data_IF_051583293850
#
_entry.id   IF_051583293850
#
_cell.length_a   1.000
_cell.length_b   1.000
_cell.length_c   1.000
_cell.angle_alpha   90.00
_cell.angle_beta   90.00
_cell.angle_gamma   90.00
#
_symmetry.space_group_name_H-M   'P 1'
#
loop_
_entity.id
_entity.type
_entity.pdbx_description
1 polymer ?
#
# COMPACT_ATOMS: atom_id res chain seq x y z
N UNK A 1 6.27 -35.79 70.26
CA UNK A 1 5.29 -36.05 69.43
C UNK A 1 4.44 -34.83 69.13
N UNK A 2 4.63 -34.94 67.61
CA UNK A 2 3.34 -35.43 66.53
C UNK A 2 2.41 -34.26 66.58
N UNK A 3 1.77 -33.82 65.88
CA UNK A 3 1.26 -33.43 64.90
C UNK A 3 0.74 -32.62 64.03
N UNK A 4 0.62 -31.77 63.10
CA UNK A 4 -0.12 -32.17 62.15
C UNK A 4 0.00 -30.22 61.41
N UNK A 5 -0.09 -30.88 59.90
CA UNK A 5 0.73 -30.59 58.81
C UNK A 5 0.20 -29.83 57.95
N UNK A 6 0.31 -28.38 57.00
CA UNK A 6 0.27 -27.70 56.13
C UNK A 6 -0.83 -27.30 55.16
N UNK A 7 -0.76 -26.37 54.95
CA UNK A 7 -1.55 -25.37 54.23
C UNK A 7 -0.57 -24.18 53.67
N UNK A 8 0.50 -24.40 53.43
CA UNK A 8 1.03 -23.03 52.46
C UNK A 8 0.32 -23.37 50.85
N UNK A 9 -0.23 -21.62 50.70
CA UNK A 9 -0.49 -21.34 48.98
C UNK A 9 0.27 -21.46 48.33
N UNK A 10 1.03 -22.37 47.44
CA UNK A 10 1.83 -22.13 46.28
C UNK A 10 1.97 -20.76 45.54
N UNK A 11 3.03 -20.81 44.63
CA UNK A 11 2.98 -19.41 43.72
C UNK A 11 2.59 -20.24 42.28
N UNK A 12 1.61 -19.52 41.49
CA UNK A 12 1.61 -19.65 40.25
C UNK A 12 1.24 -18.26 38.97
N UNK A 13 2.01 -18.12 37.94
CA UNK A 13 1.80 -17.02 37.24
C UNK A 13 1.30 -16.07 37.41
N UNK A 14 1.80 -14.96 37.48
CA UNK A 14 2.04 -13.67 37.15
C UNK A 14 2.36 -14.38 35.26
N UNK A 15 1.36 -14.15 34.43
CA UNK A 15 1.79 -14.35 33.18
C UNK A 15 1.94 -12.68 32.33
N UNK A 16 3.19 -12.68 32.47
CA UNK A 16 3.61 -11.16 31.67
C UNK A 16 2.79 -11.33 30.14
N UNK A 17 2.20 -10.61 30.27
CA UNK A 17 1.60 -9.35 29.16
C UNK A 17 2.55 -9.08 28.50
N UNK A 18 3.67 -9.62 28.10
CA UNK A 18 4.60 -8.68 27.24
C UNK A 18 3.73 -8.01 26.14
N UNK A 19 4.43 -6.68 26.85
CA UNK A 19 3.22 -6.05 25.78
C UNK A 19 3.73 -5.34 24.48
N UNK A 20 2.87 -6.49 23.28
CA UNK A 20 3.24 -6.70 21.64
C UNK A 20 3.21 -5.53 20.95
N UNK A 21 3.17 -4.11 21.64
CA UNK A 21 2.98 -2.91 20.95
C UNK A 21 4.82 -2.52 21.78
N UNK A 22 5.59 -2.59 22.31
CA UNK A 22 6.74 -2.69 22.51
C UNK A 22 7.50 -3.22 21.59
N UNK A 23 7.24 -4.79 21.42
CA UNK A 23 8.44 -5.88 20.76
C UNK A 23 8.13 -4.96 19.31
N UNK A 24 6.97 -4.36 18.91
CA UNK A 24 6.88 -4.18 17.44
C UNK A 24 7.70 -2.61 17.56
N UNK A 25 7.90 -1.95 18.19
CA UNK A 25 8.81 -1.05 18.08
C UNK A 25 10.36 -1.15 17.48
N UNK A 26 10.74 -1.76 18.35
CA UNK A 26 12.57 -2.56 17.84
C UNK A 26 12.65 -3.53 16.57
N UNK A 27 12.08 -3.81 15.99
CA UNK A 27 11.79 -4.21 14.58
C UNK A 27 10.81 -3.61 13.22
N UNK A 28 10.95 -1.92 13.90
CA UNK A 28 10.66 -1.03 12.82
C UNK A 28 11.40 -0.73 11.70
N UNK A 29 12.68 -0.79 11.74
CA UNK A 29 13.60 -0.45 10.47
C UNK A 29 14.65 -1.62 10.21
N UNK A 30 15.37 -1.38 9.33
CA UNK A 30 16.22 -1.88 9.17
C UNK A 30 18.02 -2.21 9.49
N UNK A 31 18.35 -0.82 9.89
CA UNK A 31 18.96 -0.41 10.01
C UNK A 31 20.55 0.19 9.52
N UNK A 32 19.94 0.80 7.99
CA UNK A 32 20.38 1.10 7.24
C UNK A 32 19.59 2.51 6.90
N UNK A 33 20.17 3.66 6.43
CA UNK A 33 19.07 4.79 6.27
C UNK A 33 19.29 4.99 4.81
N UNK A 34 18.00 5.96 4.35
CA UNK A 34 17.48 6.61 3.19
C UNK A 34 18.20 8.26 3.35
N UNK A 35 18.83 8.62 2.66
CA UNK A 35 19.57 9.76 2.15
C UNK A 35 18.88 10.30 0.93
N UNK A 36 18.46 11.59 1.31
CA UNK A 36 17.70 11.89 -0.10
C UNK A 36 19.33 13.25 -0.17
N UNK A 37 19.31 13.38 -1.69
CA UNK A 37 20.54 13.97 -2.37
C UNK A 37 19.75 15.30 -3.10
N UNK A 38 20.61 16.36 -3.09
CA UNK A 38 20.40 17.11 -4.21
C UNK A 38 20.49 16.76 -5.63
N UNK A 39 19.53 16.66 -6.59
CA UNK A 39 20.03 15.92 -8.13
C UNK A 39 21.04 16.77 -8.70
N UNK A 40 21.62 18.10 -8.64
CA UNK A 40 22.57 18.54 -9.23
C UNK A 40 24.08 17.79 -8.55
N UNK A 41 23.62 18.24 -7.12
CA UNK A 41 25.28 18.18 -6.02
C UNK A 41 25.35 16.29 -5.51
N UNK A 42 24.33 15.60 -5.68
CA UNK A 42 24.54 14.35 -5.51
C UNK A 42 25.57 13.63 -5.26
N UNK A 43 26.98 13.80 -6.13
CA UNK A 43 27.91 13.37 -5.89
C UNK A 43 29.08 14.14 -4.77
N UNK A 44 28.95 15.41 -5.04
CA UNK A 44 29.27 16.00 -3.67
C UNK A 44 28.59 15.12 -2.03
N UNK A 45 27.07 15.58 -2.29
CA UNK A 45 26.88 14.20 -0.68
C UNK A 45 27.63 13.20 -0.50
N UNK A 46 27.61 12.27 -1.61
CA UNK A 46 27.96 10.60 -1.19
C UNK A 46 29.38 10.85 -0.76
N UNK A 47 30.75 11.69 -1.38
CA UNK A 47 31.68 12.22 -1.00
C UNK A 47 31.77 13.00 0.57
N UNK A 48 30.69 13.42 0.93
CA UNK A 48 30.41 14.07 2.10
C UNK A 48 29.91 12.78 3.40
N UNK A 49 29.15 11.63 2.68
CA UNK A 49 29.10 10.88 3.64
C UNK A 49 30.06 9.91 3.92
N UNK A 50 30.95 9.73 2.52
CA UNK A 50 32.19 8.90 2.76
C UNK A 50 33.35 9.68 3.96
N UNK A 51 33.76 10.64 3.86
CA UNK A 51 34.81 11.65 4.23
C UNK A 51 33.97 11.80 5.59
N UNK A 52 32.94 12.02 6.18
CA UNK A 52 32.61 12.11 7.08
C UNK A 52 31.77 11.57 8.20
N UNK A 53 31.44 10.05 7.98
CA UNK A 53 30.30 9.46 8.59
C UNK A 53 31.01 7.52 7.90
N UNK A 54 32.17 8.03 7.37
CA UNK A 54 32.91 6.31 6.92
C UNK A 54 31.58 5.53 5.89
N UNK A 55 30.89 5.95 5.74
CA UNK A 55 29.90 5.54 4.77
C UNK A 55 30.71 4.94 3.51
N UNK A 56 30.71 3.31 2.84
CA UNK A 56 31.06 2.89 1.70
C UNK A 56 30.52 3.71 0.38
N UNK A 57 30.94 3.73 -0.94
CA UNK A 57 31.13 4.52 -2.15
C UNK A 57 29.79 3.67 -2.16
N UNK A 58 28.89 4.28 -3.35
CA UNK A 58 27.90 3.89 -3.67
C UNK A 58 27.95 3.70 -5.14
N UNK A 59 26.84 2.13 -5.24
CA UNK A 59 27.08 1.99 -6.91
C UNK A 59 25.15 1.94 -7.22
N UNK A 60 25.30 2.32 -8.53
CA UNK A 60 24.26 3.28 -9.03
C UNK A 60 23.43 1.74 -9.60
N UNK A 61 22.18 2.13 -9.16
CA UNK A 61 20.77 1.45 -9.41
C UNK A 61 19.87 2.26 -10.29
N UNK A 62 20.05 1.29 -11.76
CA UNK A 62 19.11 2.25 -12.55
C UNK A 62 17.92 1.04 -12.68
N UNK A 63 17.23 1.98 -13.42
CA UNK A 63 15.73 1.17 -13.04
C UNK A 63 15.92 0.01 -13.87
N UNK A 64 16.42 -0.48 -14.78
CA UNK A 64 16.32 -1.53 -15.89
C UNK A 64 16.95 -2.82 -15.26
N UNK A 65 17.75 -3.13 -14.41
CA UNK A 65 19.21 -3.69 -13.77
C UNK A 65 18.09 -3.64 -12.43
N UNK A 66 17.24 -5.00 -12.21
CA UNK A 66 15.97 -5.44 -10.94
C UNK A 66 17.61 -6.70 -10.29
N UNK A 67 18.16 -7.40 -11.14
CA UNK A 67 19.45 -8.27 -10.53
C UNK A 67 20.38 -7.57 -9.87
N UNK A 68 20.80 -6.58 -10.16
CA UNK A 68 22.25 -5.50 -9.67
C UNK A 68 21.29 -4.86 -8.39
N UNK A 69 20.18 -4.21 -8.79
CA UNK A 69 19.44 -3.89 -7.39
C UNK A 69 18.99 -4.54 -6.24
N UNK A 70 19.14 -5.85 -6.47
CA UNK A 70 18.75 -6.62 -5.36
C UNK A 70 20.29 -6.99 -4.85
N UNK A 71 21.27 -7.27 -5.59
CA UNK A 71 22.65 -7.85 -5.09
C UNK A 71 23.39 -6.43 -4.53
N UNK A 72 22.96 -5.42 -4.60
CA UNK A 72 23.58 -3.79 -3.55
C UNK A 72 22.97 -3.86 -2.46
N UNK A 73 21.91 -4.32 -2.52
CA UNK A 73 20.88 -4.26 -1.58
C UNK A 73 20.81 -5.28 -0.39
N UNK A 74 21.22 -6.42 -0.99
CA UNK A 74 21.80 -7.77 0.22
C UNK A 74 22.90 -7.33 0.71
N UNK A 75 24.30 -6.55 0.30
CA UNK A 75 25.58 -6.10 0.35
C UNK A 75 25.59 -5.46 1.51
N UNK A 76 25.90 -5.44 2.71
CA UNK A 76 25.79 -4.65 3.98
C UNK A 76 26.71 -3.40 3.92
N UNK A 77 27.62 -3.68 3.31
CA UNK A 77 28.92 -2.62 3.16
C UNK A 77 28.99 -2.08 1.29
N UNK A 78 27.57 -2.14 0.96
CA UNK A 78 28.04 -1.25 0.04
C UNK A 78 26.39 -0.67 -0.63
N UNK A 79 26.36 0.98 -0.36
CA UNK A 79 25.68 1.76 -0.85
C UNK A 79 25.04 1.63 -2.20
N UNK A 80 23.48 1.65 -2.15
CA UNK A 80 22.76 2.08 -3.46
C UNK A 80 22.34 3.19 -3.63
N UNK A 81 22.87 3.87 -5.00
CA UNK A 81 22.48 5.31 -5.21
C UNK A 81 21.34 4.78 -6.34
N UNK A 82 19.91 5.57 -6.01
CA UNK A 82 19.19 5.86 -7.35
C UNK A 82 18.91 6.70 -8.22
N UNK A 83 19.70 7.14 -9.28
CA UNK A 83 19.91 8.53 -9.71
C UNK A 83 18.75 8.69 -10.03
N UNK A 84 17.89 8.59 -10.88
CA UNK A 84 16.93 8.98 -11.09
C UNK A 84 15.47 9.27 -10.14
N UNK A 85 15.64 8.87 -8.32
CA UNK A 85 15.34 9.28 -7.62
C UNK A 85 15.50 10.09 -6.73
N UNK A 86 17.26 10.28 -6.94
CA UNK A 86 18.09 11.26 -5.90
C UNK A 86 18.21 10.77 -4.71
N UNK A 87 17.96 9.46 -4.49
CA UNK A 87 18.41 8.65 -3.10
C UNK A 87 19.14 7.47 -3.19
N UNK A 88 19.63 7.91 -2.18
CA UNK A 88 21.15 6.30 -1.72
C UNK A 88 20.37 5.86 -0.36
N UNK A 89 20.29 4.48 -0.23
CA UNK A 89 20.35 3.70 0.27
C UNK A 89 21.59 3.07 1.06
N UNK A 90 22.11 3.48 2.68
CA UNK A 90 23.30 3.24 3.17
C UNK A 90 23.68 2.29 4.36
N UNK A 91 23.96 1.43 4.28
CA UNK A 91 24.51 0.80 5.70
C UNK A 91 25.65 1.61 6.00
N UNK A 92 25.44 1.52 7.16
CA UNK A 92 25.95 2.38 8.50
C UNK A 92 26.23 1.75 9.80
N UNK A 93 27.36 1.81 9.99
CA UNK A 93 27.58 0.87 11.98
C UNK A 93 26.85 1.63 12.89
N UNK A 94 26.75 1.07 13.96
CA UNK A 94 26.02 1.45 14.78
C UNK A 94 26.79 3.09 15.65
N UNK A 95 27.99 2.79 15.69
CA UNK A 95 29.01 3.70 15.90
C UNK A 95 29.18 4.84 14.88
N UNK A 96 28.71 5.19 13.98
CA UNK A 96 28.54 5.79 12.40
C UNK A 96 27.75 6.46 12.21
N UNK A 97 26.46 6.15 13.32
CA UNK A 97 24.91 7.11 12.73
C UNK A 97 25.19 8.15 13.41
N UNK A 98 25.33 8.74 14.27
CA UNK A 98 25.59 10.25 14.93
C UNK A 98 26.36 11.16 13.88
N UNK A 99 27.71 10.37 13.17
CA UNK A 99 27.88 11.02 12.06
C UNK A 99 27.52 11.48 10.95
N UNK A 100 26.81 10.27 10.60
CA UNK A 100 25.59 10.08 9.21
C UNK A 100 24.59 11.73 9.29
N UNK A 101 24.58 11.89 10.63
CA UNK A 101 23.12 12.84 10.78
C UNK A 101 23.70 13.77 11.25
N UNK A 102 25.03 14.16 12.03
CA UNK A 102 25.85 15.32 11.32
C UNK A 102 25.85 15.73 10.24
N UNK A 103 26.61 14.67 9.28
CA UNK A 103 27.42 15.38 8.11
C UNK A 103 25.75 15.68 7.06
N UNK A 104 24.54 14.80 7.57
CA UNK A 104 23.71 15.61 6.46
C UNK A 104 22.84 16.89 7.00
N UNK A 105 23.32 17.05 8.33
CA UNK A 105 22.90 18.40 9.25
C UNK A 105 23.69 19.51 8.23
N UNK A 106 24.89 19.62 7.92
CA UNK A 106 25.86 20.37 7.65
C UNK A 106 26.07 19.83 6.28
N UNK A 107 26.13 19.49 5.10
CA UNK A 107 26.81 19.32 4.11
C UNK A 107 24.78 19.38 3.10
N UNK A 108 25.30 20.64 2.52
CA UNK A 108 23.96 21.23 1.79
C UNK A 108 23.40 20.61 0.55
N UNK A 109 24.42 19.36 0.19
CA UNK A 109 23.49 18.70 -1.06
C UNK A 109 22.95 17.44 -0.46
N UNK A 110 23.03 17.29 0.85
CA UNK A 110 22.23 16.32 1.30
C UNK A 110 21.22 16.83 2.15
N UNK A 111 19.80 16.63 1.45
CA UNK A 111 18.42 17.03 1.60
C UNK A 111 17.50 16.89 3.09
N UNK A 112 18.04 15.28 3.49
CA UNK A 112 17.20 14.64 4.17
C UNK A 112 18.43 13.01 4.42
N UNK A 113 18.16 12.40 5.72
CA UNK A 113 18.61 11.51 5.92
C UNK A 113 17.84 10.67 6.97
N UNK A 114 17.00 10.20 6.78
CA UNK A 114 16.37 9.09 7.77
C UNK A 114 16.20 7.48 7.74
N UNK A 115 16.09 6.84 9.43
CA UNK A 115 16.17 5.53 9.27
C UNK A 115 15.24 4.40 8.33
N UNK A 116 15.46 3.22 7.38
CA UNK A 116 15.19 2.89 6.17
C UNK A 116 14.04 1.67 6.77
N UNK A 117 12.76 2.18 6.44
CA UNK A 117 12.14 1.78 7.50
C UNK A 117 11.44 -0.11 6.96
N UNK A 118 11.34 -0.36 7.82
CA UNK A 118 10.29 -2.07 7.25
C UNK A 118 8.92 -2.31 6.90
N UNK A 119 8.57 -2.22 5.81
CA UNK A 119 7.17 -2.26 5.13
C UNK A 119 6.36 -3.68 5.25
N UNK A 120 5.31 -3.53 5.34
CA UNK A 120 4.36 -5.06 5.57
C UNK A 120 3.02 -4.76 4.64
N UNK A 121 2.46 -6.07 3.91
CA UNK A 121 0.91 -6.00 3.75
C UNK A 121 0.68 -6.00 4.84
N UNK A 122 -0.77 -5.63 5.15
CA UNK A 122 -1.74 -5.78 6.36
C UNK A 122 -2.74 -6.13 6.04
N UNK A 123 -3.02 -7.70 5.90
CA UNK A 123 -4.63 -8.58 5.38
C UNK A 123 -5.20 -8.70 6.90
N UNK A 124 -6.55 -8.07 6.37
CA UNK A 124 -7.71 -8.63 7.41
C UNK A 124 -8.20 -10.00 6.93
N UNK A 125 -7.61 -10.97 7.50
CA UNK A 125 -8.44 -12.78 7.24
C UNK A 125 -9.08 -12.66 8.46
N UNK A 126 -10.93 -13.23 7.91
CA UNK A 126 -11.73 -13.42 8.84
C UNK A 126 -11.08 -14.08 10.31
N UNK A 127 -10.47 -14.04 10.97
CA UNK A 127 -10.16 -14.48 12.51
C UNK A 127 -10.82 -12.86 12.75
N UNK A 128 -10.22 -11.74 13.05
CA UNK A 128 -10.46 -10.41 13.74
C UNK A 128 -12.02 -10.44 13.55
N UNK A 129 -12.71 -11.09 13.11
CA UNK A 129 -14.38 -10.59 13.70
C UNK A 129 -14.87 -9.98 14.73
N UNK A 130 -14.20 -9.61 15.97
CA UNK A 130 -15.01 -9.34 16.97
C UNK A 130 -16.15 -8.49 16.60
N UNK A 131 -17.27 -8.98 16.43
CA UNK A 131 -18.30 -8.54 16.75
C UNK A 131 -18.91 -7.71 17.78
N UNK A 132 -18.37 -6.35 17.79
CA UNK A 132 -19.22 -5.74 18.95
C UNK A 132 -20.41 -5.14 19.10
N UNK A 133 -21.26 -5.90 19.49
CA UNK A 133 -22.75 -6.36 19.84
C UNK A 133 -23.12 -4.69 20.55
N UNK A 134 -23.61 -4.05 19.40
CA UNK A 134 -24.53 -3.08 19.74
C UNK A 134 -26.13 -3.53 20.50
N UNK A 135 -26.25 -3.42 21.67
CA UNK A 135 -27.85 -3.69 22.03
C UNK A 135 -28.31 -2.25 22.26
N UNK A 136 -29.67 -1.83 21.73
CA UNK A 136 -29.99 -0.62 22.31
C UNK A 136 -30.76 -1.45 23.06
N UNK A 137 -30.88 -0.51 24.42
CA UNK A 137 -32.57 -0.88 25.16
C UNK A 137 -33.38 -0.34 24.66
N UNK A 138 -34.63 -1.58 24.91
CA UNK A 138 -35.94 -1.47 24.19
C UNK A 138 -36.73 -0.08 25.22
N UNK A 139 -36.76 0.80 24.79
CA UNK A 139 -38.65 1.46 25.04
C UNK A 139 -39.39 1.61 23.68
N UNK A 140 -40.83 1.39 24.19
CA UNK A 140 -42.02 1.14 23.37
C UNK A 140 -42.61 2.64 23.22
N UNK A 141 -42.60 2.58 21.72
CA UNK A 141 -43.99 3.28 21.08
C UNK A 141 -44.31 2.92 19.86
N UNK A 142 -45.13 1.64 19.73
CA UNK A 142 -45.46 0.73 18.67
C UNK A 142 -45.98 1.31 16.92
N UNK A 143 -46.25 3.11 17.36
CA UNK A 143 -47.03 3.34 16.14
C UNK A 143 -46.54 4.21 15.43
N UNK A 144 -45.33 4.72 15.45
CA UNK A 144 -44.16 5.67 14.78
C UNK A 144 -43.04 4.72 14.50
N UNK A 145 -42.63 3.68 14.72
CA UNK A 145 -41.76 2.79 14.33
C UNK A 145 -41.21 2.25 12.87
N UNK A 146 -42.54 2.09 12.33
CA UNK A 146 -42.82 1.14 10.84
C UNK A 146 -42.19 1.51 9.54
N UNK A 147 -42.65 3.08 9.50
CA UNK A 147 -41.23 3.98 8.42
C UNK A 147 -40.41 4.46 8.38
N UNK A 148 -39.85 4.60 9.99
CA UNK A 148 -38.77 5.08 9.93
C UNK A 148 -37.22 3.59 10.33
N UNK A 149 -37.96 2.35 10.13
CA UNK A 149 -37.25 1.63 9.96
C UNK A 149 -36.64 1.06 9.25
N UNK A 150 -38.04 0.48 7.93
CA UNK A 150 -37.20 0.13 6.62
C UNK A 150 -36.75 1.17 5.86
N UNK A 151 -36.36 2.82 6.17
CA UNK A 151 -35.71 3.30 5.45
C UNK A 151 -34.57 3.76 5.91
N UNK A 152 -34.07 4.01 7.55
CA UNK A 152 -33.16 3.70 8.13
C UNK A 152 -32.24 1.79 7.78
N UNK A 153 -33.13 1.29 7.97
CA UNK A 153 -32.97 -0.05 7.58
C UNK A 153 -31.54 -0.18 6.17
N UNK A 154 -32.67 0.54 5.46
CA UNK A 154 -32.19 0.08 4.11
C UNK A 154 -30.74 0.99 3.83
N UNK A 155 -30.71 2.10 4.22
CA UNK A 155 -29.70 3.15 4.62
C UNK A 155 -28.30 2.57 5.46
N UNK A 156 -28.95 1.80 6.20
CA UNK A 156 -27.94 1.07 7.75
C UNK A 156 -26.82 -0.41 6.35
N UNK A 157 -28.17 -1.03 5.33
CA UNK A 157 -27.83 -2.11 4.52
C UNK A 157 -26.79 -1.62 3.57
N UNK A 158 -27.10 -0.45 3.09
CA UNK A 158 -26.68 0.09 1.68
C UNK A 158 -27.37 -0.40 1.04
N UNK A 159 -26.65 -0.49 -0.50
CA UNK A 159 -26.85 -0.71 -2.25
C UNK A 159 -27.03 -2.58 -2.59
N UNK A 160 -28.47 -2.58 -2.98
CA UNK A 160 -27.99 -4.70 -2.98
C UNK A 160 -27.02 -4.61 -4.27
N UNK A 161 -26.00 -5.48 -4.34
CA UNK A 161 -24.91 -6.09 -5.15
C UNK A 161 -25.47 -7.36 -5.53
N UNK A 162 -25.78 -7.15 -7.13
CA UNK A 162 -25.99 -8.83 -7.82
C UNK A 162 -24.38 -9.21 -8.67
N UNK A 163 -24.07 -9.93 -7.39
CA UNK A 163 -22.43 -10.66 -7.74
C UNK A 163 -22.90 -11.85 -8.78
N UNK A 164 -23.39 -12.09 -9.24
CA UNK A 164 -24.15 -13.44 -10.52
C UNK A 164 -22.71 -13.02 -11.67
N UNK A 165 -22.55 -11.84 -12.03
CA UNK A 165 -21.82 -11.25 -12.93
C UNK A 165 -20.76 -10.63 -13.20
N UNK A 166 -20.62 -9.46 -12.22
CA UNK A 166 -19.53 -8.48 -11.70
C UNK A 166 -19.16 -8.51 -10.06
N UNK A 167 -18.34 -8.35 -9.48
CA UNK A 167 -17.79 -8.23 -8.39
C UNK A 167 -18.76 -6.78 -7.41
N UNK A 168 -19.34 -7.02 -6.58
CA UNK A 168 -19.84 -5.67 -5.79
C UNK A 168 -19.00 -4.75 -6.04
N UNK A 169 -17.54 -4.90 -6.01
CA UNK A 169 -16.32 -4.02 -5.82
C UNK A 169 -16.38 -2.93 -7.59
N UNK A 170 -16.57 -3.80 -8.52
CA UNK A 170 -17.13 -3.30 -9.66
C UNK A 170 -18.23 -2.71 -10.14
N UNK A 171 -19.23 -2.87 -9.15
CA UNK A 171 -20.66 -2.64 -9.81
C UNK A 171 -19.99 -0.88 -8.50
N UNK A 172 -19.38 -1.13 -7.36
CA UNK A 172 -19.68 0.29 -6.60
C UNK A 172 -18.53 1.45 -7.06
N UNK A 173 -17.94 0.96 -8.03
CA UNK A 173 -16.81 1.89 -9.16
C UNK A 173 -17.37 2.30 -10.25
N UNK A 174 -18.77 1.32 -10.62
CA UNK A 174 -19.23 1.63 -11.87
C UNK A 174 -18.10 1.25 -13.19
N UNK A 175 -17.40 0.07 -13.04
CA UNK A 175 -16.71 -0.33 -13.81
C UNK A 175 -17.34 -1.23 -14.50
N UNK A 176 -18.95 -2.19 -13.89
CA UNK A 176 -19.63 -2.64 -15.09
C UNK A 176 -20.14 -1.85 -16.20
N UNK A 177 -20.42 -0.23 -16.19
CA UNK A 177 -20.86 0.69 -17.10
C UNK A 177 -19.72 1.16 -17.77
N UNK A 178 -18.32 1.15 -17.72
CA UNK A 178 -17.72 1.60 -18.17
C UNK A 178 -17.47 0.74 -19.37
N UNK A 179 -17.03 1.30 -20.72
CA UNK A 179 -16.56 0.64 -22.18
C UNK A 179 -15.19 0.62 -22.53
N UNK A 180 -14.50 1.51 -21.29
CA UNK A 180 -13.24 1.66 -21.14
C UNK A 180 -12.68 0.58 -20.72
N UNK A 181 -11.45 -0.51 -21.15
CA UNK A 181 -10.59 -1.08 -21.07
C UNK A 181 -8.68 -1.61 -20.36
N UNK A 182 -8.33 -0.21 -20.13
CA UNK A 182 -7.38 0.11 -19.92
C UNK A 182 -6.21 0.26 -20.72
N UNK A 183 -6.93 -0.44 -21.72
CA UNK A 183 -6.21 -1.19 -23.41
C UNK A 183 -5.07 0.14 -23.51
N UNK A 184 -3.76 -0.27 -23.70
CA UNK A 184 -2.54 0.56 -23.98
C UNK A 184 -1.59 1.54 -22.73
N UNK A 185 -2.61 1.18 -21.56
CA UNK A 185 -1.56 1.62 -20.10
C UNK A 185 -0.84 0.73 -19.63
N UNK A 186 -0.36 1.08 -18.76
CA UNK A 186 0.65 0.26 -18.04
C UNK A 186 0.84 0.08 -16.75
N UNK A 187 0.38 -0.59 -16.12
CA UNK A 187 0.17 -0.26 -14.18
C UNK A 187 0.97 -1.04 -13.72
N UNK A 188 1.96 -0.75 -12.57
CA UNK A 188 2.54 -1.37 -12.14
C UNK A 188 2.33 -1.77 -10.69
N UNK A 189 2.46 -2.97 -10.23
CA UNK A 189 1.75 -3.23 -9.13
C UNK A 189 2.97 -3.79 -8.06
N UNK A 190 3.83 -3.21 -7.33
CA UNK A 190 4.53 -3.49 -6.26
C UNK A 190 4.17 -4.07 -5.43
N UNK A 191 4.61 -5.40 -5.15
CA UNK A 191 3.96 -6.15 -3.81
C UNK A 191 4.53 -7.21 -3.71
N UNK A 192 3.86 -8.72 -3.06
CA UNK A 192 4.47 -9.65 -3.44
C UNK A 192 4.66 -10.95 -4.30
N UNK A 193 4.61 -10.06 -5.40
CA UNK A 193 4.78 -10.98 -7.19
C UNK A 193 3.40 -11.11 -7.16
N UNK A 194 3.52 -11.92 -8.70
CA UNK A 194 2.36 -12.58 -9.37
C UNK A 194 2.67 -14.06 -9.54
N UNK A 195 1.70 -14.90 -9.58
CA UNK A 195 1.49 -16.62 -9.99
C UNK A 195 1.64 -16.11 -11.51
N UNK A 196 2.53 -16.23 -11.89
CA UNK A 196 2.66 -15.98 -13.82
C UNK A 196 2.08 -16.89 -14.71
N UNK A 197 1.81 -18.03 -14.01
CA UNK A 197 0.87 -19.08 -14.36
C UNK A 197 -0.30 -18.94 -14.73
N UNK A 198 -1.14 -17.79 -13.76
CA UNK A 198 -2.35 -18.04 -13.16
C UNK A 198 -3.46 -17.65 -14.56
N UNK A 199 -4.49 -18.31 -15.05
CA UNK A 199 -4.74 -18.53 -16.20
C UNK A 199 -5.76 -17.40 -16.74
N UNK A 200 -6.12 -16.19 -15.65
CA UNK A 200 -6.53 -15.04 -15.97
C UNK A 200 -5.48 -13.81 -16.05
N UNK A 201 -4.45 -14.25 -15.59
CA UNK A 201 -3.02 -13.04 -15.59
C UNK A 201 -2.11 -12.99 -16.87
N UNK A 202 -1.84 -14.56 -16.85
CA UNK A 202 -0.49 -14.55 -17.74
C UNK A 202 -0.50 -14.00 -19.23
N UNK A 203 -2.04 -13.28 -19.66
CA UNK A 203 -1.81 -12.68 -21.24
C UNK A 203 -2.07 -10.84 -20.70
N UNK A 204 -1.65 -10.34 -19.55
CA UNK A 204 -1.99 -9.29 -19.09
C UNK A 204 -0.84 -8.93 -18.57
N UNK A 205 0.52 -10.00 -17.97
CA UNK A 205 1.69 -9.33 -17.60
C UNK A 205 2.54 -8.97 -18.88
N UNK A 206 2.83 -7.87 -18.88
CA UNK A 206 4.15 -6.92 -19.53
C UNK A 206 5.38 -6.86 -19.38
N UNK A 207 5.80 -7.35 -17.51
CA UNK A 207 7.17 -7.07 -17.18
C UNK A 207 6.82 -7.83 -15.87
N UNK A 208 8.11 -8.51 -15.18
CA UNK A 208 8.01 -8.85 -13.97
C UNK A 208 9.86 -8.65 -13.30
N UNK A 209 9.82 -8.38 -11.99
CA UNK A 209 10.58 -8.19 -11.37
C UNK A 209 10.83 -8.20 -10.34
N UNK A 210 11.88 -9.18 -9.37
CA UNK A 210 11.98 -9.26 -7.87
C UNK A 210 13.54 -8.05 -7.67
N UNK A 211 12.74 -7.57 -6.92
CA UNK A 211 13.53 -7.06 -5.40
C UNK A 211 13.72 -7.56 -4.41
N UNK A 212 13.54 -8.45 -4.35
CA UNK A 212 13.30 -9.53 -2.83
C UNK A 212 14.90 -10.33 -2.94
N UNK A 213 15.47 -10.40 -1.86
CA UNK A 213 16.54 -11.43 -2.21
C UNK A 213 16.39 -12.79 -1.93
N UNK A 214 16.85 -13.95 -2.25
CA UNK A 214 16.86 -14.94 -3.15
C UNK A 214 15.31 -15.05 -3.78
N UNK A 215 14.60 -14.32 -3.80
CA UNK A 215 13.39 -14.85 -3.95
C UNK A 215 13.17 -14.38 -6.03
N UNK A 216 12.62 -15.79 -6.47
CA UNK A 216 12.10 -15.22 -7.74
C UNK A 216 10.57 -14.29 -8.08
N UNK A 217 10.25 -13.56 -9.22
CA UNK A 217 8.81 -12.98 -8.81
C UNK A 217 7.76 -13.82 -8.31
N UNK A 218 7.38 -15.24 -8.66
CA UNK A 218 6.19 -15.97 -7.78
C UNK A 218 5.53 -15.45 -6.58
N UNK A 219 4.78 -15.03 -7.00
CA UNK A 219 3.55 -15.24 -5.22
C UNK A 219 3.57 -15.68 -4.31
N UNK A 220 4.26 -16.20 -3.26
CA UNK A 220 4.53 -17.37 -2.61
C UNK A 220 3.39 -16.82 -1.16
N UNK A 221 2.77 -15.56 -1.78
CA UNK A 221 2.03 -15.08 -0.68
C UNK A 221 0.75 -14.78 -0.89
N UNK A 222 -0.12 -14.80 -1.87
CA UNK A 222 -0.67 -14.35 -2.40
C UNK A 222 -1.74 -12.99 -2.98
N UNK A 223 -0.93 -11.99 -2.12
CA UNK A 223 -1.68 -10.80 -1.79
C UNK A 223 -1.28 -10.44 -3.01
N UNK A 224 0.31 -10.37 -3.49
CA UNK A 224 0.70 -9.60 -5.21
C UNK A 224 -0.38 -9.98 -6.30
N UNK A 225 -1.12 -11.06 -6.21
CA UNK A 225 -1.77 -11.93 -7.56
C UNK A 225 -3.30 -11.28 -7.43
N UNK A 226 -3.47 -10.97 -5.93
CA UNK A 226 -4.96 -10.88 -5.74
C UNK A 226 -4.93 -9.21 -6.05
N UNK A 227 -4.09 -8.66 -5.88
CA UNK A 227 -4.08 -6.90 -6.15
C UNK A 227 -4.16 -6.33 -7.44
N UNK A 228 -3.24 -7.29 -8.62
CA UNK A 228 -3.06 -7.45 -10.23
C UNK A 228 -4.55 -7.86 -10.44
N UNK A 229 -4.72 -8.82 -9.97
CA UNK A 229 -6.28 -9.37 -10.39
C UNK A 229 -7.52 -8.06 -10.10
N UNK A 230 -7.44 -7.37 -9.14
CA UNK A 230 -8.40 -6.63 -9.18
C UNK A 230 -8.30 -5.35 -10.02
N UNK A 231 -6.77 -5.04 -9.88
CA UNK A 231 -6.47 -3.61 -11.14
C UNK A 231 -7.05 -4.05 -12.53
N UNK A 232 -6.68 -5.53 -13.36
CA UNK A 232 -6.53 -6.02 -14.55
C UNK A 232 -7.19 -7.11 -14.14
N UNK A 233 -7.62 -7.58 -13.89
CA UNK A 233 -8.30 -9.37 -14.02
C UNK A 233 -9.38 -9.14 -15.38
N UNK A 234 -9.51 -10.24 -15.89
CA UNK A 234 -9.82 -10.13 -17.32
C UNK A 234 -11.41 -9.99 -17.21
N UNK A 235 -11.96 -9.28 -18.46
CA UNK A 235 -13.50 -9.02 -18.63
C UNK A 235 -14.26 -10.50 -18.85
N UNK A 236 -13.27 -11.59 -19.30
CA UNK A 236 -14.14 -12.71 -18.94
C UNK A 236 -13.24 -13.80 -17.89
N UNK A 237 -13.31 -13.99 -16.75
CA UNK A 237 -12.24 -14.84 -15.90
C UNK A 237 -12.79 -16.15 -16.25
N UNK A 238 -11.80 -17.40 -15.96
CA UNK A 238 -12.14 -18.65 -15.39
C UNK A 238 -13.51 -19.10 -14.87
N UNK A 239 -13.45 -18.59 -13.63
CA UNK A 239 -14.93 -18.25 -12.93
C UNK A 239 -15.73 -16.45 -13.03
N UNK A 240 -16.73 -17.27 -12.90
CA UNK A 240 -17.76 -15.44 -12.63
C UNK A 240 -17.82 -15.67 -10.54
N UNK A 241 -17.95 -13.81 -10.39
CA UNK A 241 -18.22 -13.29 -11.64
C UNK A 241 -16.42 -12.21 -11.66
N UNK A 242 -16.87 -11.39 -12.93
CA UNK A 242 -15.67 -10.47 -13.33
C UNK A 242 -15.33 -9.43 -12.18
N UNK A 243 -14.06 -9.40 -11.79
CA UNK A 243 -13.69 -8.51 -10.43
C UNK A 243 -12.32 -7.85 -11.00
N UNK A 244 -12.23 -7.61 -12.35
CA UNK A 244 -10.65 -6.50 -12.49
C UNK A 244 -11.33 -5.39 -13.38
N UNK A 245 -10.94 -4.13 -12.56
CA UNK A 245 -11.34 -2.60 -13.37
C UNK A 245 -10.96 -2.48 -15.23
N UNK A 246 -9.72 -2.77 -14.82
CA UNK A 246 -9.15 -2.49 -16.16
C UNK A 246 -8.61 -3.38 -17.00
N UNK A 247 -9.33 -4.24 -17.28
CA UNK A 247 -9.10 -5.88 -18.19
C UNK A 247 -8.15 -5.93 -19.39
N UNK A 248 -7.78 -5.00 -19.77
CA UNK A 248 -6.77 -4.75 -20.70
C UNK A 248 -5.55 -3.72 -20.72
N UNK A 249 -5.36 -3.21 -19.32
CA UNK A 249 -4.40 -2.84 -19.40
C UNK A 249 -2.92 -3.70 -18.90
N UNK A 250 -1.81 -3.57 -19.05
CA UNK A 250 -0.58 -4.20 -19.51
C UNK A 250 0.03 -3.98 -17.94
N UNK A 251 0.06 -5.40 -17.22
CA UNK A 251 1.11 -5.17 -15.71
C UNK A 251 2.41 -5.12 -15.85
N UNK A 252 3.13 -4.88 -15.16
CA UNK A 252 4.13 -4.39 -14.61
C UNK A 252 4.24 -5.06 -13.21
N UNK A 253 4.57 -6.35 -12.89
CA UNK A 253 4.48 -7.12 -11.38
C UNK A 253 6.05 -6.97 -10.92
N UNK A 254 6.14 -5.99 -9.87
CA UNK A 254 7.30 -5.56 -9.14
C UNK A 254 7.05 -6.67 -7.95
N UNK A 255 8.10 -7.15 -7.19
CA UNK A 255 8.07 -8.43 -5.97
C UNK A 255 9.09 -7.09 -5.12
N UNK A 256 8.33 -6.49 -3.97
CA UNK A 256 9.11 -5.71 -3.57
C UNK A 256 8.68 -6.11 -1.97
N UNK A 257 7.93 -7.03 -2.01
CA UNK A 257 7.70 -7.83 -0.77
C UNK A 257 8.01 -9.33 -0.53
N UNK A 258 8.44 -9.73 0.46
CA UNK A 258 9.00 -11.18 0.69
C UNK A 258 7.72 -12.12 0.43
N UNK A 259 7.35 -13.42 0.81
CA UNK A 259 6.55 -14.35 0.89
C UNK A 259 5.68 -14.21 2.02
N UNK A 260 6.93 -14.00 2.61
CA UNK A 260 5.89 -13.54 4.31
C UNK A 260 5.07 -11.99 4.04
N UNK A 261 5.18 -11.43 3.35
CA UNK A 261 4.59 -10.44 3.26
C UNK A 261 5.56 -8.95 3.75
N UNK A 262 6.54 -8.71 4.30
CA UNK A 262 7.56 -7.98 4.29
C UNK A 262 8.75 -7.29 3.00
N UNK A 263 9.11 -5.97 3.01
CA UNK A 263 9.82 -5.63 2.68
C UNK A 263 10.84 -4.51 3.01
N UNK A 264 11.78 -3.80 2.37
CA UNK A 264 12.35 -2.43 2.92
C UNK A 264 11.57 -1.56 1.74
N UNK A 265 11.57 -0.30 2.80
CA UNK A 265 11.96 1.18 1.80
C UNK A 265 12.99 0.71 0.38
N UNK A 266 14.07 0.70 0.45
CA UNK A 266 14.73 0.72 -0.74
C UNK A 266 14.24 -0.38 -1.75
N UNK A 267 13.91 -1.62 -0.98
CA UNK A 267 12.95 -2.72 -2.37
C UNK A 267 12.03 -1.92 -2.95
N UNK A 268 11.27 -0.60 -2.18
CA UNK A 268 10.57 -0.36 -2.79
C UNK A 268 10.90 0.55 -3.89
N UNK A 269 11.91 1.51 -3.61
CA UNK A 269 12.60 2.47 -4.42
C UNK A 269 12.81 1.97 -5.58
N UNK A 270 13.58 0.81 -4.97
CA UNK A 270 14.34 -0.25 -7.13
C UNK A 270 12.80 -0.29 -7.50
N UNK A 271 12.04 -1.16 -6.82
CA UNK A 271 10.59 -1.37 -7.73
C UNK A 271 9.89 -0.01 -8.77
N UNK A 272 9.88 1.05 -7.46
CA UNK A 272 9.86 2.18 -8.62
C UNK A 272 10.48 3.16 -9.43
N UNK A 273 11.84 2.78 -9.54
CA UNK A 273 12.75 3.18 -9.88
C UNK A 273 12.40 2.15 -11.90
N UNK A 274 12.36 0.93 -11.50
CA UNK A 274 11.79 -0.23 -12.40
C UNK A 274 10.90 0.23 -13.09
N UNK A 275 9.72 0.69 -12.37
CA UNK A 275 8.27 0.46 -13.15
C UNK A 275 8.24 2.07 -13.64
N UNK A 276 8.94 3.30 -13.38
CA UNK A 276 9.13 4.13 -14.52
C UNK A 276 10.03 4.19 -15.23
N UNK A 277 11.10 3.56 -15.62
CA UNK A 277 11.90 2.83 -16.43
C UNK A 277 10.93 2.20 -17.44
N UNK A 278 10.06 1.14 -17.60
CA UNK A 278 9.19 0.83 -18.13
C UNK A 278 8.15 1.65 -18.47
N UNK A 279 7.81 2.75 -18.35
CA UNK A 279 6.88 3.36 -18.81
C UNK A 279 5.27 3.41 -18.00
N UNK A 280 5.29 2.99 -16.56
CA UNK A 280 4.03 2.77 -15.97
C UNK A 280 3.28 4.21 -15.62
N UNK A 281 2.56 4.37 -16.22
CA UNK A 281 1.26 5.42 -15.97
C UNK A 281 0.46 5.43 -14.30
N UNK A 282 0.81 4.30 -13.69
CA UNK A 282 0.28 4.40 -12.40
C UNK A 282 1.29 3.30 -11.47
N UNK A 283 1.54 3.29 -10.24
CA UNK A 283 2.22 2.63 -9.72
C UNK A 283 1.03 2.30 -8.27
N UNK A 284 0.72 0.84 -8.28
CA UNK A 284 -0.29 0.29 -6.94
C UNK A 284 0.44 0.01 -6.07
N UNK A 285 0.54 0.55 -4.65
CA UNK A 285 1.30 -0.13 -4.02
C UNK A 285 0.62 0.00 -1.96
N UNK A 286 0.36 -1.88 -2.67
CA UNK A 286 -0.85 -2.83 -1.64
C UNK A 286 -0.25 -2.41 -0.09
N UNK A 287 0.61 -1.66 0.70
CA UNK A 287 2.01 -2.00 1.56
C UNK A 287 1.54 -0.60 2.22
N UNK A 288 2.86 -0.91 3.63
CA UNK A 288 2.84 0.50 4.30
C UNK A 288 3.28 -0.34 5.60
N UNK A 289 4.28 0.62 6.14
CA UNK A 289 4.28 0.71 7.15
C UNK A 289 3.69 1.85 8.61
N UNK A 290 3.78 1.64 10.05
CA UNK A 290 2.49 2.12 10.64
C UNK A 290 3.18 3.30 11.47
N UNK A 291 2.36 4.05 11.49
CA UNK A 291 2.78 5.81 11.64
C UNK A 291 1.87 6.15 13.37
N UNK A 292 2.97 6.59 14.08
CA UNK A 292 2.36 7.32 15.38
C UNK A 292 1.52 8.71 15.08
N UNK A 293 0.39 8.89 16.31
CA UNK A 293 -0.54 10.27 16.12
C UNK A 293 0.88 11.54 15.93
N UNK A 294 0.49 12.39 15.40
CA UNK A 294 1.57 13.32 15.10
C UNK A 294 3.04 13.23 14.15
N UNK A 295 3.53 12.17 13.88
CA UNK A 295 4.47 11.81 13.13
C UNK A 295 4.51 12.68 11.43
N UNK A 296 5.13 12.89 11.42
CA UNK A 296 5.03 13.76 9.73
C UNK A 296 5.81 12.16 8.31
N UNK A 297 5.58 12.65 7.70
CA UNK A 297 5.29 11.92 6.15
C UNK A 297 7.08 11.61 5.82
N UNK A 298 7.74 10.79 5.54
CA UNK A 298 8.91 10.50 5.23
C UNK A 298 9.25 11.80 4.17
N UNK A 299 10.12 12.94 4.18
CA UNK A 299 10.62 13.96 3.41
C UNK A 299 11.72 13.14 2.17
N UNK A 300 12.12 12.01 2.36
CA UNK A 300 12.52 11.67 1.10
C UNK A 300 11.58 10.90 0.07
N UNK A 301 10.62 10.00 0.46
CA UNK A 301 9.12 9.17 -0.41
C UNK A 301 8.45 10.72 -0.39
N UNK A 302 7.94 11.23 0.11
CA UNK A 302 7.91 12.55 -0.83
C UNK A 302 8.44 13.00 -1.61
N UNK A 303 9.44 13.29 -1.55
CA UNK A 303 10.37 14.07 -3.05
C UNK A 303 10.52 12.86 -3.94
N UNK A 304 10.64 11.73 -3.68
CA UNK A 304 10.71 10.57 -4.79
C UNK A 304 8.85 10.61 -5.38
N UNK A 305 7.95 10.92 -4.63
CA UNK A 305 6.60 11.12 -5.20
C UNK A 305 6.67 12.28 -6.41
N UNK A 306 6.85 13.22 -5.54
CA UNK A 306 6.95 14.52 -6.50
C UNK A 306 8.00 14.49 -7.81
N UNK A 307 8.90 13.66 -7.89
CA UNK A 307 9.89 13.29 -9.06
C UNK A 307 9.48 12.40 -10.22
N UNK A 308 8.00 11.38 -9.25
CA UNK A 308 7.33 10.41 -10.08
C UNK A 308 6.12 10.37 -10.72
N UNK A 309 5.80 11.83 -10.03
CA UNK A 309 4.53 12.69 -10.86
C UNK A 309 4.87 13.60 -11.68
N UNK A 310 6.47 13.93 -11.29
CA UNK A 310 6.79 14.62 -12.39
C UNK A 310 7.20 14.31 -13.78
N UNK A 311 7.66 13.01 -13.50
CA UNK A 311 7.75 11.51 -14.87
C UNK A 311 6.61 11.34 -15.33
N UNK A 312 5.40 11.60 -14.95
CA UNK A 312 4.21 11.45 -15.39
C UNK A 312 3.05 10.31 -15.01
N UNK A 313 3.66 9.45 -13.92
CA UNK A 313 3.15 8.70 -13.22
C UNK A 313 2.76 8.98 -12.40
N UNK A 314 1.73 8.50 -12.04
CA UNK A 314 0.75 8.12 -10.37
C UNK A 314 1.09 7.17 -9.30
N UNK A 315 1.45 7.84 -8.30
CA UNK A 315 1.55 6.96 -7.03
C UNK A 315 0.27 6.33 -6.34
N UNK A 316 -0.81 5.34 -6.34
CA UNK A 316 -1.75 4.98 -5.27
C UNK A 316 -1.37 4.09 -4.25
N UNK A 317 -1.29 4.54 -2.89
CA UNK A 317 -1.11 3.27 -2.12
C UNK A 317 -1.87 3.01 -0.85
N UNK A 318 -2.20 2.06 -0.18
CA UNK A 318 -2.68 1.83 0.60
C UNK A 318 -2.96 2.72 2.02
N UNK A 319 -4.05 2.80 2.94
CA UNK A 319 -3.78 3.86 4.16
C UNK A 319 -3.58 3.46 5.02
N UNK A 320 -3.59 1.86 4.95
CA UNK A 320 -3.48 1.10 6.43
C UNK A 320 -4.92 0.85 7.27
N UNK A 321 -4.47 -0.58 7.83
CA UNK A 321 -5.52 -1.27 8.23
C UNK A 321 -5.17 -1.60 10.02
N UNK A 322 -4.66 -0.31 10.81
CA UNK A 322 -4.56 -0.36 12.13
C UNK A 322 -5.55 0.63 12.97
N UNK A 323 -6.18 1.23 11.98
CA UNK A 323 -7.36 2.05 12.58
C UNK A 323 -6.63 3.41 13.34
N UNK A 324 -5.22 3.80 12.87
CA UNK A 324 -4.60 4.79 13.32
C UNK A 324 -4.45 5.59 12.02
N UNK A 325 -3.20 6.44 11.91
CA UNK A 325 -3.49 7.41 11.32
C UNK A 325 -2.86 6.95 9.62
N UNK A 326 -2.99 7.19 8.36
CA UNK A 326 -2.53 6.91 7.02
C UNK A 326 -1.28 6.40 7.81
N UNK A 327 -0.93 5.06 7.13
CA UNK A 327 0.41 4.46 6.64
C UNK A 327 1.36 5.21 5.98
N UNK A 328 2.97 4.98 6.41
CA UNK A 328 4.12 4.55 5.02
C UNK A 328 3.72 4.55 4.15
N UNK A 329 3.67 4.33 2.94
CA UNK A 329 4.33 5.73 2.35
C UNK A 329 3.11 6.62 2.10
N UNK A 330 1.94 6.14 1.73
CA UNK A 330 0.68 6.12 1.59
C UNK A 330 0.33 8.39 2.36
N UNK A 331 0.76 8.46 3.49
CA UNK A 331 0.56 9.97 3.88
C UNK A 331 1.56 10.83 3.29
N UNK A 332 2.64 10.25 2.65
CA UNK A 332 3.12 11.17 1.42
C UNK A 332 2.03 11.95 0.62
N UNK A 333 2.24 13.77 0.97
CA UNK A 333 1.01 14.10 0.00
C UNK A 333 0.82 14.23 -1.62
N UNK A 334 2.13 14.10 -2.39
CA UNK A 334 2.37 13.23 -3.80
C UNK A 334 1.71 12.07 -3.71
N UNK A 335 1.85 11.59 -2.87
CA UNK A 335 1.13 10.09 -3.03
C UNK A 335 -0.67 10.03 -2.65
N UNK A 336 -1.16 9.04 -3.60
CA UNK A 336 -2.54 9.12 -3.46
C UNK A 336 -3.24 7.87 -2.42
N UNK A 337 -3.69 7.93 -1.03
CA UNK A 337 -3.85 7.46 -0.26
C UNK A 337 -5.27 6.89 -0.23
N UNK A 338 -5.43 5.95 -0.30
CA UNK A 338 -6.81 5.08 -0.26
C UNK A 338 -7.41 4.34 0.72
N UNK A 339 -8.55 4.95 1.19
CA UNK A 339 -9.53 4.22 2.18
C UNK A 339 -9.82 3.63 1.80
N UNK A 340 -10.64 2.33 2.70
CA UNK A 340 -11.14 0.86 2.34
C UNK A 340 -12.92 1.05 2.61
N UNK A 341 -13.86 1.00 2.13
CA UNK A 341 -15.66 0.95 2.47
C UNK A 341 -15.40 -0.65 2.30
N UNK A 342 -16.69 -0.86 2.67
CA UNK A 342 -17.51 -2.06 3.23
C UNK A 342 -18.56 -2.22 1.63
N UNK A 343 -19.90 -2.99 1.84
CA UNK A 343 -20.73 -3.31 1.08
C UNK A 343 -21.65 -2.29 0.98
N UNK A 344 -21.87 -1.38 2.53
CA UNK A 344 -22.97 -0.61 2.95
C UNK A 344 -22.39 0.56 2.23
N UNK A 345 -20.99 0.67 1.81
CA UNK A 345 -20.27 2.41 1.81
C UNK A 345 -19.85 3.09 2.40
N UNK A 346 -19.56 1.93 3.69
CA UNK A 346 -19.15 2.48 5.00
C UNK A 346 -17.44 2.56 5.17
N UNK A 347 -16.77 3.55 5.59
CA UNK A 347 -15.59 3.22 5.45
C UNK A 347 -15.31 1.96 6.55
N UNK A 348 -14.24 1.35 6.21
CA UNK A 348 -14.02 -0.20 6.94
C UNK A 348 -13.61 0.08 8.35
N UNK A 349 -14.24 -0.82 9.57
CA UNK A 349 -13.34 -0.12 10.73
C UNK A 349 -12.03 -0.08 10.93
N UNK A 350 -11.03 -0.90 10.26
CA UNK A 350 -9.74 -1.17 10.20
C UNK A 350 -8.53 0.03 9.34
N UNK A 351 -9.72 0.59 8.19
CA UNK A 351 -9.17 1.52 7.43
C UNK A 351 -8.11 3.06 8.23
N UNK A 352 -7.55 3.14 8.40
CA UNK A 352 -6.18 3.95 8.61
C UNK A 352 -7.64 5.49 8.48
N UNK A 353 -6.66 6.63 9.01
CA UNK A 353 -7.82 8.01 8.82
C UNK A 353 -6.98 8.75 8.91
N UNK A 354 -7.33 10.18 7.94
CA UNK A 354 -6.68 11.32 7.72
C UNK A 354 -6.34 11.90 8.71
N UNK A 355 -4.87 12.54 9.05
CA UNK A 355 -4.59 13.50 10.30
C UNK A 355 -4.83 15.02 9.49
N UNK A 356 -5.57 15.61 10.33
CA UNK A 356 -5.29 17.57 10.32
C UNK A 356 -4.03 17.92 9.84
N UNK A 357 -3.20 16.75 9.46
CA UNK A 357 -1.69 17.65 9.51
C UNK A 357 -1.83 17.41 7.59
N UNK A 358 -0.29 18.75 7.09
CA UNK A 358 -0.17 19.15 5.72
C UNK A 358 0.36 17.62 5.48
N UNK A 359 -0.52 16.67 4.71
CA UNK A 359 0.39 15.41 4.61
C UNK A 359 -0.76 14.31 5.47
N UNK A 360 -0.31 12.82 4.93
CA UNK A 360 -1.30 12.03 5.58
C UNK A 360 -3.20 12.33 5.58
N UNK A 361 -3.38 12.61 4.59
CA UNK A 361 -4.90 12.85 4.20
C UNK A 361 -5.71 11.75 3.66
N UNK A 362 -6.46 11.56 3.48
CA UNK A 362 -7.53 10.17 3.01
C UNK A 362 -7.80 11.00 1.53
N UNK A 363 -7.27 10.68 0.24
CA UNK A 363 -7.34 11.25 -1.37
C UNK A 363 -8.75 10.75 -1.17
N UNK A 364 -8.78 9.45 -1.85
CA UNK A 364 -10.48 8.69 -2.01
C UNK A 364 -10.43 7.49 -1.36
N UNK A 365 -11.85 6.84 -1.00
CA UNK A 365 -11.89 5.39 -0.99
C UNK A 365 -12.46 4.41 -2.03
N UNK A 366 -12.15 3.54 -1.68
CA UNK A 366 -12.41 2.25 -2.68
C UNK A 366 -13.06 0.31 -1.91
N UNK A 367 -13.43 -0.06 -2.90
CA UNK A 367 -14.13 -1.31 -2.42
C UNK A 367 -12.69 -1.86 -1.47
N UNK A 368 -12.84 -2.28 -0.24
CA UNK A 368 -11.77 -3.21 0.02
C UNK A 368 -12.28 -3.95 1.30
N UNK A 369 -13.41 -4.28 1.70
CA UNK A 369 -14.16 -5.61 2.63
C UNK A 369 -14.72 -6.70 1.61
N UNK A 370 -14.35 -7.76 1.61
CA UNK A 370 -14.77 -9.09 1.26
C UNK A 370 -14.64 -8.54 -0.06
N UNK A 371 -13.56 -8.65 -0.82
CA UNK A 371 -13.13 -8.59 -2.48
C UNK A 371 -12.84 -9.71 -2.94
N UNK A 372 -13.10 -10.21 -3.86
CA UNK A 372 -12.95 -11.30 -4.35
C UNK A 372 -11.96 -10.35 -5.74
N UNK A 373 -11.00 -11.63 -6.06
CA UNK A 373 -9.97 -11.53 -6.83
C UNK A 373 -9.26 -12.73 -7.11
N UNK A 374 -8.37 -12.53 -8.45
CA UNK A 374 -7.24 -13.55 -8.32
C UNK A 374 -6.56 -14.50 -7.43
N UNK A 375 -5.55 -15.44 -7.11
CA UNK A 375 -5.05 -15.74 -5.94
C UNK A 375 -4.07 -17.03 -6.81
N UNK A 376 -3.08 -17.42 -5.98
CA UNK A 376 -2.56 -18.33 -7.00
C UNK A 376 -2.73 -19.90 -6.94
N UNK A 377 -2.35 -20.56 -8.09
CA UNK A 377 -2.73 -21.81 -8.10
C UNK A 377 -2.07 -22.78 -6.88
N UNK A 378 -3.14 -23.84 -6.36
CA UNK A 378 -4.08 -24.34 -7.25
C UNK A 378 -6.05 -23.97 -6.72
N UNK A 379 -6.01 -22.35 -5.77
CA UNK A 379 -6.91 -21.87 -5.53
C UNK A 379 -7.58 -20.91 -6.55
N UNK A 380 -6.58 -20.63 -6.91
CA UNK A 380 -7.11 -19.25 -8.12
C UNK A 380 -8.26 -18.54 -7.92
N UNK A 381 -8.83 -18.48 -6.84
CA UNK A 381 -9.25 -17.28 -6.14
C UNK A 381 -9.67 -17.17 -4.90
N UNK A 382 -10.23 -15.71 -4.22
CA UNK A 382 -10.07 -15.51 -2.84
C UNK A 382 -10.55 -14.36 -2.37
N UNK A 383 -11.29 -14.53 -1.76
CA UNK A 383 -11.70 -12.91 -0.98
C UNK A 383 -11.06 -12.86 0.38
N UNK A 384 -10.62 -11.78 0.32
CA UNK A 384 -9.99 -11.17 1.38
C UNK A 384 -10.30 -9.48 1.55
N UNK A 385 -10.13 -8.73 3.04
CA UNK A 385 -9.93 -7.66 3.25
C UNK A 385 -9.23 -6.73 3.56
N UNK A 386 -8.70 -5.42 3.25
CA UNK A 386 -8.11 -4.34 3.47
C UNK A 386 -7.86 -3.25 2.62
N UNK A 387 -7.39 -2.24 3.25
CA UNK A 387 -6.99 -0.86 2.01
C UNK A 387 -6.03 -1.54 1.24
N UNK A 388 -5.36 -2.22 1.08
CA UNK A 388 -4.73 -3.03 -0.19
C UNK A 388 -5.57 -3.84 -1.05
N UNK A 389 -6.66 -3.57 -0.83
CA UNK A 389 -8.06 -4.38 -2.05
C UNK A 389 -8.52 -2.98 -2.62
N UNK A 390 -8.94 -1.81 -2.09
CA UNK A 390 -9.25 -1.09 -2.65
C UNK A 390 -8.31 -0.25 -3.21
N UNK A 391 -7.32 -0.08 -2.55
CA UNK A 391 -5.74 0.49 -3.73
C UNK A 391 -6.25 0.10 -5.04
N UNK A 392 -5.71 -1.16 -5.61
CA UNK A 392 -5.85 -1.86 -6.91
C UNK A 392 -7.52 -1.27 -7.39
N UNK A 393 -8.61 -0.86 -7.34
CA UNK A 393 -9.71 -0.37 -7.69
C UNK A 393 -9.18 0.91 -8.67
N UNK A 394 -8.55 1.79 -7.34
CA UNK A 394 -8.11 3.17 -7.97
C UNK A 394 -7.42 2.84 -8.66
N UNK A 395 -6.18 1.75 -8.73
CA UNK A 395 -5.54 2.10 -9.88
C UNK A 395 -5.99 1.74 -11.18
N UNK A 396 -6.62 0.83 -11.20
CA UNK A 396 -6.93 0.30 -12.20
C UNK A 396 -8.28 1.53 -13.04
N UNK A 397 -9.03 2.15 -12.00
CA UNK A 397 -9.87 3.60 -12.69
C UNK A 397 -8.52 4.31 -13.30
N UNK A 398 -7.46 4.56 -12.83
CA UNK A 398 -6.61 5.55 -13.19
C UNK A 398 -5.87 5.21 -14.63
N UNK A 399 -5.94 3.51 -14.57
CA UNK A 399 -5.71 3.17 -16.25
C UNK A 399 -6.12 3.81 -16.83
N UNK A 400 -8.38 3.07 -16.71
CA UNK A 400 -9.09 3.77 -17.30
C UNK A 400 -9.11 5.42 -18.08
N UNK A 401 -8.76 6.36 -16.55
CA UNK A 401 -8.44 7.35 -17.19
C UNK A 401 -7.53 7.96 -18.13
N UNK A 402 -6.86 7.19 -17.51
CA UNK A 402 -4.85 7.45 -18.62
C UNK A 402 -5.21 6.94 -20.00
N UNK A 403 -6.11 5.84 -20.33
CA UNK A 403 -6.86 5.48 -21.69
C UNK A 403 -7.94 6.52 -22.22
N UNK A 404 -8.53 6.76 -21.46
CA UNK A 404 -9.74 8.27 -21.81
C UNK A 404 -8.87 9.39 -22.54
N UNK A 405 -7.39 9.99 -21.79
CA UNK A 405 -6.48 11.31 -21.93
C UNK A 405 -5.39 10.83 -22.05
N UNK A 406 -4.68 10.03 -22.92
CA UNK A 406 -3.48 9.73 -22.83
C UNK A 406 -2.00 10.63 -22.81
N UNK A 407 -2.41 12.25 -23.29
CA UNK A 407 -2.12 12.72 -22.96
C UNK A 407 -2.10 13.70 -21.71
N UNK A 408 -2.41 13.66 -20.68
CA UNK A 408 -2.99 13.87 -19.39
C UNK A 408 -1.95 13.72 -18.23
N UNK A 409 -1.18 14.72 -17.72
CA UNK A 409 -0.29 14.89 -16.89
C UNK A 409 -0.67 13.65 -15.79
N UNK A 410 0.19 13.51 -14.79
CA UNK A 410 -0.31 12.43 -13.47
C UNK A 410 -0.93 13.84 -12.94
N UNK A 411 -0.78 15.12 -12.31
CA UNK A 411 -1.14 15.60 -11.66
C UNK A 411 -3.18 15.84 -11.88
N UNK A 412 -3.28 16.09 -13.67
CA UNK A 412 -4.75 15.99 -14.09
C UNK A 412 -5.49 15.28 -14.28
N UNK A 413 -4.70 13.53 -14.35
CA UNK A 413 -5.45 12.18 -13.75
C UNK A 413 -5.66 11.86 -12.49
N UNK A 414 -5.01 13.03 -11.43
CA UNK A 414 -5.43 12.71 -10.06
C UNK A 414 -6.40 13.71 -9.96
N UNK A 415 -6.41 14.81 -10.36
CA UNK A 415 -7.67 16.14 -10.52
C UNK A 415 -9.04 15.48 -11.04
N UNK A 416 -9.07 14.24 -12.31
CA UNK A 416 -10.22 13.42 -13.02
C UNK A 416 -10.96 12.72 -11.90
N UNK A 417 -9.83 12.08 -11.13
CA UNK A 417 -10.55 11.04 -10.37
C UNK A 417 -10.69 11.69 -9.27
N UNK A 418 -10.66 12.50 -8.32
CA UNK A 418 -10.87 13.43 -7.20
C UNK A 418 -12.21 14.07 -7.68
N UNK A 419 -12.40 14.84 -9.01
CA UNK A 419 -13.46 15.14 -9.03
C UNK A 419 -14.52 14.84 -9.44
N UNK A 420 -14.27 13.62 -10.42
CA UNK A 420 -15.13 12.43 -10.46
C UNK A 420 -16.08 11.35 -9.72
N UNK A 421 -15.35 11.23 -8.05
CA UNK A 421 -15.76 10.69 -7.34
C UNK A 421 -16.89 10.77 -6.41
N UNK A 422 -17.83 10.34 -6.09
CA UNK A 422 -19.15 9.98 -6.02
C UNK A 422 -18.80 10.23 -4.28
N UNK A 423 -18.99 11.77 -3.82
CA UNK A 423 -19.30 12.07 -2.47
C UNK A 423 -20.02 11.12 -1.45
N UNK A 424 -19.19 10.84 -0.58
CA UNK A 424 -20.05 10.06 0.42
C UNK A 424 -20.06 10.59 1.81
N UNK A 425 -21.84 10.85 2.50
CA UNK A 425 -21.66 11.73 3.43
C UNK A 425 -20.01 11.85 4.87
N UNK A 426 -19.86 10.69 4.19
CA UNK A 426 -18.68 10.83 5.76
C UNK A 426 -17.42 11.69 5.89
N UNK A 427 -17.30 11.88 6.71
CA UNK A 427 -15.81 13.08 7.27
C UNK A 427 -14.93 12.62 5.77
N UNK A 428 -13.96 13.71 5.34
CA UNK A 428 -13.02 13.76 4.48
C UNK A 428 -11.78 12.56 4.74
N UNK A 429 -11.69 12.83 6.10
CA UNK A 429 -10.33 12.06 7.54
C UNK A 429 -10.73 10.58 6.79
N UNK A 430 -11.96 10.19 6.14
CA UNK A 430 -11.94 8.37 6.22
C UNK A 430 -12.46 8.33 4.88
N UNK A 431 -13.02 9.22 3.83
CA UNK A 431 -13.22 9.00 3.03
C UNK A 431 -12.17 9.56 1.24
N UNK A 432 -11.60 10.99 1.71
CA UNK A 432 -11.17 11.99 0.97
C UNK A 432 -11.89 12.89 0.29
N UNK A 433 -12.06 12.58 -1.26
CA UNK A 433 -13.33 12.86 -2.24
C UNK A 433 -14.37 12.02 -2.04
N UNK A 434 -14.90 11.36 -1.73
CA UNK A 434 -15.61 9.60 -1.75
C UNK A 434 -15.02 8.63 -2.57
N UNK A 435 -16.14 8.12 -2.80
CA UNK A 435 -16.19 6.66 -3.50
C UNK A 435 -15.32 6.87 -5.20
N UNK A 436 -14.48 6.00 -5.39
CA UNK A 436 -13.71 6.30 -6.90
C UNK A 436 -14.85 5.93 -7.60
N UNK A 437 -14.96 6.79 -9.07
CA UNK A 437 -16.10 6.41 -9.86
C UNK A 437 -14.94 6.08 -11.49
N UNK A 438 -15.38 4.84 -12.04
CA UNK A 438 -14.56 5.06 -13.85
C UNK A 438 -15.17 5.88 -14.35
N UNK A 439 -14.47 6.48 -15.36
CA UNK A 439 -14.94 7.78 -16.07
C UNK A 439 -15.89 7.42 -17.06
#
# INVERSE_FOLDING_TARGET
MTSESFGRRERGEQFELCDQSVLKRENAYTGRYLVLLDPQEGKRGMEALRSRAGVPGAEQVRGAEAESAVRILEEPDVSALFPDLGVAVVGVAPDQREALVTAAQEESSIIAAEPERLVYISTITDQSREVTGYYPTYRSDEDVLERHTTAAMAAALGPAWDESDHTWGLQAVRANHCRLTGQGVMVAVLDTGVDTNHPDLAARIAGTASFVPGQSVQDGNGHGTHCIGTAAGPADPQQRPRYGVAPEARILAGKVLSNQGSGSDGQILAGISWALSQGARVISMSLGAPVSPGQLFSPVFETVAQRVVAAGTLIVAAAGNDSGPVNHPANCPSILAVAALGKALHVAPFSCRGQSLAGAEINIAAPGVEVRSAWPMPQVYKTISGTSMATPHVAGIVALLAQMEPGATAPELKKRLISGAYRLPQPPENVGAGLGQTP
#
